data_IF_347459858658
#
_entry.id   IF_347459858658
#
_cell.length_a   1.000
_cell.length_b   1.000
_cell.length_c   1.000
_cell.angle_alpha   90.00
_cell.angle_beta   90.00
_cell.angle_gamma   90.00
#
_symmetry.space_group_name_H-M   'P 1'
#
loop_
_entity.id
_entity.type
_entity.pdbx_description
1 polymer ?
#
# COMPACT_ATOMS: atom_id res chain seq x y z
N UNK A 1 -7.06 -19.13 22.10
CA UNK A 1 -6.62 -19.59 20.40
C UNK A 1 -7.53 -18.67 19.77
N UNK A 2 -8.20 -17.86 19.75
CA UNK A 2 -8.93 -16.91 18.80
C UNK A 2 -7.84 -16.54 18.10
N UNK A 3 -6.95 -15.70 18.73
CA UNK A 3 -6.35 -14.84 17.64
C UNK A 3 -5.41 -15.59 16.57
N UNK A 4 -4.52 -16.07 16.98
CA UNK A 4 -3.74 -17.64 15.94
C UNK A 4 -4.64 -17.88 14.71
N UNK A 5 -5.75 -18.14 14.85
CA UNK A 5 -6.89 -18.60 13.69
C UNK A 5 -6.85 -17.25 13.23
N UNK A 6 -7.39 -16.11 13.39
CA UNK A 6 -8.03 -14.82 12.83
C UNK A 6 -6.88 -14.35 12.15
N UNK A 7 -5.45 -14.24 12.85
CA UNK A 7 -3.98 -14.36 11.93
C UNK A 7 -3.90 -15.01 10.54
N UNK A 8 -3.58 -16.48 11.23
CA UNK A 8 -4.12 -17.42 10.26
C UNK A 8 -5.21 -17.21 9.37
N UNK A 9 -6.42 -16.73 8.94
CA UNK A 9 -7.10 -16.45 8.01
C UNK A 9 -6.76 -14.94 7.14
N UNK A 10 -6.52 -14.13 8.11
CA UNK A 10 -5.56 -12.87 7.26
C UNK A 10 -4.39 -13.17 6.30
N UNK A 11 -3.92 -13.87 6.81
CA UNK A 11 -2.22 -14.29 6.46
C UNK A 11 -2.68 -15.05 5.09
N UNK A 12 -3.52 -16.02 5.17
CA UNK A 12 -3.82 -17.10 4.10
C UNK A 12 -4.83 -16.32 3.24
N UNK A 13 -5.98 -15.45 3.27
CA UNK A 13 -6.46 -14.75 2.67
C UNK A 13 -5.38 -13.69 1.97
N UNK A 14 -4.81 -13.17 2.25
CA UNK A 14 -3.47 -12.30 1.50
C UNK A 14 -2.32 -13.28 0.65
N UNK A 15 -2.31 -14.28 1.08
CA UNK A 15 -1.29 -15.35 0.33
C UNK A 15 -2.28 -15.82 -0.90
N UNK A 16 -3.50 -16.07 -1.08
CA UNK A 16 -4.72 -16.45 -2.09
C UNK A 16 -4.78 -14.94 -2.94
N UNK A 17 -4.49 -14.38 -2.37
CA UNK A 17 -4.57 -12.64 -3.02
C UNK A 17 -3.49 -12.51 -3.96
N UNK A 18 -2.27 -12.75 -3.44
CA UNK A 18 -0.79 -12.40 -4.05
C UNK A 18 -0.30 -13.59 -5.18
N UNK A 19 -0.94 -14.85 -4.55
CA UNK A 19 -0.81 -16.08 -5.25
C UNK A 19 -1.96 -15.49 -6.99
N UNK A 20 -2.92 -15.44 -6.60
CA UNK A 20 -3.73 -14.82 -7.39
C UNK A 20 -3.17 -14.36 -8.69
N UNK A 21 -3.07 -12.96 -8.51
CA UNK A 21 -1.69 -11.87 -8.89
C UNK A 21 -0.38 -12.52 -9.63
N UNK A 22 -0.14 -13.26 -8.91
CA UNK A 22 1.55 -13.60 -9.61
C UNK A 22 1.36 -14.62 -11.10
N UNK A 23 0.39 -15.27 -10.66
CA UNK A 23 -0.42 -16.83 -11.38
C UNK A 23 -0.77 -15.94 -12.89
N UNK A 24 -1.38 -15.13 -12.86
CA UNK A 24 -2.00 -14.11 -13.75
C UNK A 24 -1.20 -13.30 -14.32
N UNK A 25 -0.39 -13.04 -13.72
CA UNK A 25 0.49 -12.02 -14.04
C UNK A 25 2.12 -12.56 -15.26
N UNK A 26 2.12 -13.78 -15.25
CA UNK A 26 3.12 -14.79 -16.08
C UNK A 26 4.28 -14.16 -16.01
N UNK A 27 4.64 -13.19 -16.86
CA UNK A 27 5.78 -12.84 -17.48
C UNK A 27 5.75 -11.15 -17.42
N UNK A 28 4.71 -10.48 -16.23
CA UNK A 28 4.67 -9.02 -16.25
C UNK A 28 5.55 -9.30 -14.55
N UNK A 29 5.94 -7.86 -14.42
CA UNK A 29 6.58 -7.64 -13.01
C UNK A 29 5.43 -6.38 -12.00
N UNK A 30 4.98 -7.43 -11.35
CA UNK A 30 3.44 -7.22 -10.21
C UNK A 30 4.37 -5.86 -8.99
N UNK A 31 4.11 -5.45 -8.90
CA UNK A 31 4.09 -4.77 -7.60
C UNK A 31 2.90 -4.39 -6.98
N UNK A 32 2.85 -4.28 -5.57
CA UNK A 32 1.66 -4.13 -5.20
C UNK A 32 1.64 -2.36 -4.75
N UNK A 33 0.30 -1.91 -5.37
CA UNK A 33 -0.33 -0.95 -5.70
C UNK A 33 -0.53 -0.32 -4.28
N UNK A 34 -0.91 1.02 -4.01
CA UNK A 34 -1.80 1.75 -2.84
C UNK A 34 -2.88 0.88 -2.47
N UNK A 35 -4.13 0.81 -3.21
CA UNK A 35 -5.10 0.09 -3.65
C UNK A 35 -5.12 -1.17 -3.47
N UNK A 36 -3.46 -1.68 -3.70
CA UNK A 36 -3.72 -3.51 -3.23
C UNK A 36 -3.81 -3.70 -1.67
N UNK A 37 -2.61 -2.80 -1.35
CA UNK A 37 -2.85 -2.14 0.52
C UNK A 37 -4.08 -2.19 1.27
N UNK A 38 -4.90 -1.39 0.90
CA UNK A 38 -6.20 -0.80 1.24
C UNK A 38 -7.23 -1.86 1.02
N UNK A 39 -7.10 -2.76 -0.49
CA UNK A 39 -8.54 -3.98 -0.20
C UNK A 39 -7.72 -5.01 0.32
N UNK A 40 -6.65 -5.30 0.49
CA UNK A 40 -6.05 -6.40 1.69
C UNK A 40 -6.18 -6.24 2.58
N UNK A 41 -6.06 -5.10 3.38
CA UNK A 41 -6.65 -4.37 4.81
C UNK A 41 -8.31 -4.61 4.98
N UNK A 42 -8.95 -4.17 3.89
CA UNK A 42 -10.62 -4.43 3.98
C UNK A 42 -11.00 -5.80 4.00
N UNK A 43 -10.20 -6.85 2.93
CA UNK A 43 -10.40 -8.51 2.83
C UNK A 43 -10.14 -8.86 4.04
N UNK A 44 -9.05 -8.35 5.08
CA UNK A 44 -9.15 -9.12 6.33
C UNK A 44 -9.78 -8.46 7.10
N UNK A 45 -10.54 -7.54 7.60
CA UNK A 45 -11.62 -6.99 8.11
C UNK A 45 -12.85 -8.08 7.90
N UNK A 46 -13.03 -7.99 6.75
CA UNK A 46 -14.58 -8.64 6.39
C UNK A 46 -14.26 -9.94 6.51
N UNK A 47 -12.89 -10.81 6.40
CA UNK A 47 -12.16 -11.79 6.84
C UNK A 47 -12.63 -12.01 8.55
N UNK A 48 -12.39 -11.76 9.14
CA UNK A 48 -12.58 -11.59 10.56
C UNK A 48 -14.01 -11.14 11.34
N UNK A 49 -14.95 -10.48 10.16
CA UNK A 49 -16.10 -10.35 10.75
C UNK A 49 -16.89 -11.71 10.45
N UNK A 50 -16.54 -12.18 9.05
CA UNK A 50 -17.38 -12.98 8.55
C UNK A 50 -16.93 -14.36 9.34
N UNK A 51 -15.59 -14.57 9.96
CA UNK A 51 -15.80 -15.52 10.87
C UNK A 51 -16.47 -15.76 11.89
N UNK A 52 -16.97 -14.55 12.30
CA UNK A 52 -18.01 -15.00 13.61
C UNK A 52 -19.15 -15.59 13.06
N UNK A 53 -19.50 -15.45 12.04
CA UNK A 53 -20.55 -16.36 11.57
C UNK A 53 -20.66 -17.35 10.71
N UNK A 54 -19.76 -17.68 9.97
CA UNK A 54 -19.24 -19.03 8.95
C UNK A 54 -18.85 -19.83 10.06
N UNK A 55 -17.82 -19.94 11.01
CA UNK A 55 -17.23 -20.68 11.46
C UNK A 55 -15.68 -20.80 11.25
N UNK A 56 -15.08 -21.53 12.03
CA UNK A 56 -13.29 -21.54 11.50
C UNK A 56 -13.27 -22.39 10.10
N UNK A 57 -13.58 -23.34 10.23
CA UNK A 57 -13.56 -23.93 8.95
C UNK A 57 -13.84 -24.00 8.17
N UNK A 58 -15.30 -23.20 7.31
CA UNK A 58 -15.41 -22.75 6.10
C UNK A 58 -14.87 -21.63 5.62
N UNK A 59 -14.41 -20.69 6.79
CA UNK A 59 -14.28 -19.33 6.12
C UNK A 59 -12.66 -19.19 6.01
N UNK A 60 -11.74 -20.29 6.23
CA UNK A 60 -10.34 -20.50 5.59
C UNK A 60 -10.50 -20.59 4.14
N UNK A 61 -11.22 -21.87 3.80
CA UNK A 61 -11.24 -21.94 2.43
C UNK A 61 -12.02 -20.98 1.57
N UNK A 62 -12.70 -20.50 1.74
CA UNK A 62 -13.67 -19.40 1.40
C UNK A 62 -12.92 -18.24 0.83
N UNK A 63 -12.17 -17.40 1.79
CA UNK A 63 -11.87 -16.89 1.95
C UNK A 63 -9.99 -16.23 0.89
N UNK A 64 -9.70 -18.21 1.02
CA UNK A 64 -8.41 -18.01 0.15
C UNK A 64 -9.06 -17.92 -1.43
N UNK A 65 -10.15 -18.58 -2.01
CA UNK A 65 -10.47 -18.53 -3.34
C UNK A 65 -11.33 -17.29 -3.48
N UNK A 66 -11.78 -16.59 -2.60
CA UNK A 66 -12.07 -14.86 -2.63
C UNK A 66 -11.15 -14.03 -3.00
N UNK A 67 -9.90 -14.64 -2.17
CA UNK A 67 -8.31 -13.92 -2.38
C UNK A 67 -8.06 -14.26 -3.69
N UNK A 68 -7.88 -15.50 -4.15
CA UNK A 68 -7.49 -15.27 -5.47
C UNK A 68 -8.27 -15.24 -6.42
N UNK A 69 -9.47 -15.11 -6.29
CA UNK A 69 -10.39 -14.59 -7.73
C UNK A 69 -10.53 -12.99 -7.79
N UNK A 70 -10.30 -12.43 -6.44
CA UNK A 70 -9.98 -10.94 -6.67
C UNK A 70 -8.38 -10.87 -7.26
N UNK A 71 -7.58 -11.48 -6.70
CA UNK A 71 -6.46 -11.32 -7.40
C UNK A 71 -6.07 -11.27 -8.63
N UNK A 72 -6.80 -12.42 -9.33
CA UNK A 72 -7.05 -12.44 -10.95
C UNK A 72 -7.84 -11.58 -11.85
N UNK A 73 -8.89 -11.01 -10.92
CA UNK A 73 -9.19 -10.06 -11.27
C UNK A 73 -8.76 -8.64 -11.43
N UNK A 74 -8.28 -8.65 -10.38
CA UNK A 74 -7.47 -7.11 -10.24
C UNK A 74 -6.11 -7.32 -10.87
N UNK A 75 -5.62 -8.03 -11.56
CA UNK A 75 -4.88 -8.52 -12.73
C UNK A 75 -5.02 -8.06 -14.34
N UNK A 76 -6.16 -8.61 -14.39
CA UNK A 76 -7.47 -8.55 -15.36
C UNK A 76 -7.17 -6.60 -15.80
N UNK A 77 -7.84 -6.66 -14.56
CA UNK A 77 -8.11 -4.63 -14.84
C UNK A 77 -6.59 -3.79 -15.14
N UNK A 78 -6.15 -4.03 -14.40
CA UNK A 78 -4.64 -3.53 -14.10
C UNK A 78 -3.97 -4.16 -15.42
N UNK A 79 -3.89 -5.06 -15.91
CA UNK A 79 -2.73 -5.74 -16.94
C UNK A 79 -1.76 -4.99 -17.47
N UNK A 80 -3.00 -4.23 -18.79
CA UNK A 80 -2.77 -2.96 -19.59
C UNK A 80 -1.16 -1.87 -18.78
N UNK A 81 -1.40 -1.53 -17.18
CA UNK A 81 -0.20 -0.65 -16.41
C UNK A 81 1.08 -1.72 -16.41
N UNK A 82 1.21 -3.16 -16.69
CA UNK A 82 2.15 -3.36 -16.07
C UNK A 82 3.02 -3.67 -17.28
N UNK A 83 4.89 -3.80 -17.14
CA UNK A 83 5.84 -3.34 -17.63
C UNK A 83 6.21 -4.83 -18.08
N UNK A 84 6.05 -5.15 -19.49
CA UNK A 84 6.86 -6.85 -19.67
C UNK A 84 8.24 -6.58 -19.00
N UNK A 85 8.17 -7.78 -17.91
CA UNK A 85 9.64 -8.32 -17.56
C UNK A 85 10.45 -8.33 -18.67
N UNK A 86 11.46 -7.95 -18.57
CA UNK A 86 12.53 -8.45 -19.74
C UNK A 86 13.29 -9.26 -19.56
N UNK A 87 12.90 -10.43 -20.32
CA UNK A 87 13.54 -11.92 -20.20
C UNK A 87 15.12 -11.67 -20.11
N UNK A 88 15.67 -11.76 -19.07
CA UNK A 88 17.12 -11.85 -18.87
C UNK A 88 17.37 -13.34 -19.95
N UNK A 89 18.16 -13.35 -21.32
CA UNK A 89 18.18 -14.39 -21.91
C UNK A 89 18.37 -15.65 -21.36
N UNK A 90 17.75 -16.49 -21.92
CA UNK A 90 17.95 -17.92 -21.03
C UNK A 90 19.84 -18.15 -20.81
N UNK A 91 20.20 -18.41 -19.84
CA UNK A 91 21.30 -19.43 -19.64
C UNK A 91 21.24 -20.63 -20.03
N UNK A 92 21.84 -21.14 -21.17
CA UNK A 92 21.94 -22.94 -21.70
C UNK A 92 20.67 -23.76 -21.60
N UNK A 93 19.77 -23.54 -22.50
CA UNK A 93 19.15 -24.93 -22.62
C UNK A 93 19.69 -26.38 -21.99
N UNK A 94 19.50 -26.23 -20.36
CA UNK A 94 19.64 -27.93 -20.11
C UNK A 94 18.61 -28.69 -20.10
N UNK A 95 18.74 -29.90 -20.44
CA UNK A 95 18.40 -31.05 -20.66
C UNK A 95 17.72 -31.23 -19.46
N UNK A 96 16.84 -31.09 -18.53
CA UNK A 96 16.77 -31.63 -17.10
C UNK A 96 15.04 -32.08 -17.07
N UNK A 97 14.81 -33.20 -16.58
CA UNK A 97 13.98 -34.01 -16.35
C UNK A 97 12.51 -32.98 -16.22
N UNK A 98 11.58 -33.50 -16.26
CA UNK A 98 9.98 -33.15 -16.05
C UNK A 98 9.91 -32.25 -14.97
N UNK A 99 10.48 -32.83 -13.63
CA UNK A 99 10.60 -32.68 -12.64
C UNK A 99 11.51 -31.68 -12.25
N UNK A 100 12.23 -31.62 -12.67
CA UNK A 100 13.76 -30.53 -12.28
C UNK A 100 12.74 -28.98 -13.00
N UNK A 101 11.90 -28.98 -14.07
CA UNK A 101 11.20 -27.98 -14.74
C UNK A 101 10.39 -27.22 -13.68
N UNK A 102 9.39 -28.45 -13.32
CA UNK A 102 8.67 -28.31 -12.55
C UNK A 102 8.95 -27.57 -10.73
N UNK A 103 10.28 -27.89 -10.44
CA UNK A 103 10.05 -27.13 -9.50
C UNK A 103 11.35 -26.10 -9.67
N UNK A 104 11.94 -25.82 -10.68
CA UNK A 104 12.70 -24.87 -10.82
C UNK A 104 11.15 -23.64 -11.22
N UNK A 105 10.27 -23.95 -11.63
CA UNK A 105 8.81 -23.27 -12.02
C UNK A 105 8.46 -22.44 -10.94
N UNK A 106 7.71 -23.59 -9.82
CA UNK A 106 7.66 -23.77 -8.27
C UNK A 106 8.47 -22.90 -7.74
N UNK A 107 9.89 -22.59 -7.39
CA UNK A 107 10.50 -22.32 -6.86
C UNK A 107 10.04 -20.31 -7.40
N UNK A 108 10.57 -20.31 -8.69
CA UNK A 108 10.21 -18.95 -9.54
C UNK A 108 8.78 -18.68 -8.69
N UNK A 109 7.79 -19.41 -8.66
CA UNK A 109 6.04 -18.71 -8.05
C UNK A 109 6.52 -18.69 -6.63
N UNK A 110 7.24 -19.02 -5.67
CA UNK A 110 7.11 -18.86 -4.89
C UNK A 110 8.02 -17.71 -4.39
N UNK A 111 9.06 -17.28 -5.24
CA UNK A 111 9.67 -16.21 -5.00
C UNK A 111 9.11 -14.68 -5.05
N UNK A 112 8.39 -14.84 -6.21
CA UNK A 112 7.75 -14.04 -6.61
C UNK A 112 6.66 -13.60 -5.62
N UNK A 113 5.65 -14.54 -5.16
CA UNK A 113 5.00 -14.25 -4.23
C UNK A 113 5.21 -13.88 -3.03
N UNK A 114 6.38 -14.29 -2.22
CA UNK A 114 6.79 -13.76 -1.39
C UNK A 114 7.52 -12.60 -1.21
N UNK A 115 8.12 -11.97 -2.32
CA UNK A 115 8.25 -10.75 -2.50
C UNK A 115 7.25 -9.78 -2.57
N UNK A 116 6.17 -10.04 -3.31
CA UNK A 116 4.87 -9.68 -3.31
C UNK A 116 4.22 -9.44 -1.77
N UNK A 117 4.08 -10.47 -1.28
CA UNK A 117 3.86 -10.41 0.04
C UNK A 117 4.30 -9.64 1.15
N UNK A 118 5.54 -10.26 1.00
CA UNK A 118 6.71 -8.60 1.58
C UNK A 118 6.30 -8.01 1.75
N UNK A 119 6.15 -7.16 0.64
CA UNK A 119 6.00 -5.70 0.25
C UNK A 119 4.60 -5.19 0.70
N UNK A 120 3.85 -5.77 0.67
CA UNK A 120 2.10 -5.71 1.22
C UNK A 120 2.13 -5.46 2.94
N UNK A 121 3.22 -6.83 3.42
CA UNK A 121 3.32 -6.42 4.82
C UNK A 121 4.03 -5.63 5.33
N UNK A 122 5.06 -5.39 5.00
CA UNK A 122 6.21 -4.03 5.52
C UNK A 122 5.00 -2.69 4.88
N UNK A 123 4.42 -2.55 3.93
CA UNK A 123 3.55 -1.83 3.97
C UNK A 123 2.64 -1.33 4.66
N UNK A 124 1.69 -2.71 5.30
CA UNK A 124 0.81 -2.46 6.47
C UNK A 124 1.63 -2.19 7.87
N UNK A 125 3.16 -2.81 7.89
CA UNK A 125 3.68 -2.41 9.05
C UNK A 125 4.05 -0.56 9.15
N UNK A 126 4.63 -0.17 8.02
CA UNK A 126 4.67 0.90 8.40
C UNK A 126 3.12 1.76 8.34
N UNK A 127 2.05 1.45 7.73
CA UNK A 127 0.96 1.82 7.64
C UNK A 127 0.32 2.02 9.24
N UNK A 128 0.83 0.91 9.67
CA UNK A 128 -0.10 0.94 11.44
C UNK A 128 0.95 1.54 12.42
N UNK A 129 1.98 1.50 12.01
CA UNK A 129 2.99 2.14 12.81
C UNK A 129 3.25 3.63 13.09
N UNK A 130 3.50 3.74 11.22
CA UNK A 130 4.16 5.25 11.54
C UNK A 130 3.29 6.09 11.12
N UNK A 131 2.47 5.59 10.24
CA UNK A 131 1.40 6.67 10.08
C UNK A 131 0.43 7.57 11.41
N UNK A 132 0.47 6.89 12.51
CA UNK A 132 -0.14 7.55 13.65
C UNK A 132 0.88 8.49 14.03
N UNK A 133 2.19 7.92 13.96
CA UNK A 133 3.30 9.01 14.32
C UNK A 133 2.59 10.18 13.66
N UNK A 134 2.87 10.34 12.39
CA UNK A 134 2.92 11.23 11.43
C UNK A 134 1.96 11.97 11.50
N UNK A 135 0.93 11.32 12.08
CA UNK A 135 -0.68 12.70 12.42
C UNK A 135 -0.28 13.19 12.89
N UNK A 136 -0.18 12.39 14.80
CA UNK A 136 0.86 13.18 15.93
C UNK A 136 1.37 13.89 16.33
N UNK A 137 2.41 13.93 15.06
CA UNK A 137 3.56 15.14 14.87
C UNK A 137 2.90 16.45 14.11
N UNK A 138 1.86 16.01 13.35
CA UNK A 138 1.88 17.15 12.27
C UNK A 138 0.49 17.72 13.37
N UNK A 139 0.07 17.22 13.54
CA UNK A 139 -1.05 17.51 14.47
C UNK A 139 -0.48 18.74 15.87
N UNK A 140 0.37 18.03 16.43
CA UNK A 140 1.21 18.82 17.07
C UNK A 140 3.01 19.90 17.02
N UNK A 141 3.48 19.71 15.49
CA UNK A 141 3.98 20.16 15.09
C UNK A 141 3.05 22.08 14.93
N UNK A 142 3.53 22.83 14.90
CA UNK A 142 3.01 24.05 14.30
C UNK A 142 3.59 24.94 13.26
N UNK A 143 4.31 24.23 12.24
CA UNK A 143 4.90 24.15 11.22
C UNK A 143 4.60 25.85 10.49
N UNK A 144 3.49 26.55 10.84
CA UNK A 144 3.11 28.08 10.59
C UNK A 144 3.61 29.04 11.73
N UNK A 145 4.19 28.47 12.99
CA UNK A 145 3.67 29.11 14.39
C UNK A 145 1.96 29.98 14.38
N UNK A 146 1.22 29.71 13.71
CA UNK A 146 -0.06 30.47 13.61
C UNK A 146 -0.79 30.24 15.44
N UNK A 147 -0.81 29.33 16.10
CA UNK A 147 -1.02 29.16 17.62
C UNK A 147 -0.31 29.89 18.18
N UNK A 148 1.69 30.52 18.07
CA UNK A 148 2.11 30.85 18.80
C UNK A 148 1.23 32.18 18.71
N UNK A 149 0.11 32.56 19.34
CA UNK A 149 -0.67 34.22 19.48
C UNK A 149 0.51 35.33 19.09
N UNK A 150 0.09 36.35 18.43
CA UNK A 150 0.71 37.58 18.09
C UNK A 150 2.38 38.02 18.31
N UNK A 151 3.11 37.11 17.54
CA UNK A 151 4.08 37.69 17.05
C UNK A 151 4.26 38.67 17.02
N UNK A 152 5.05 40.02 17.50
CA UNK A 152 4.90 41.56 17.03
C UNK A 152 5.22 41.49 15.76
N UNK A 153 4.41 41.99 14.87
CA UNK A 153 4.66 42.07 13.26
C UNK A 153 5.90 42.96 12.99
N UNK A 154 6.54 42.65 13.04
CA UNK A 154 7.91 44.00 11.93
C UNK A 154 7.19 45.00 11.17
N UNK A 155 5.61 44.34 10.48
CA UNK A 155 4.82 45.50 10.00
C UNK A 155 4.44 46.89 11.04
N UNK A 156 5.28 47.55 11.04
CA UNK A 156 4.86 48.69 11.29
C UNK A 156 3.46 49.29 11.18
N UNK A 157 2.50 50.04 11.37
CA UNK A 157 1.43 50.21 11.12
C UNK A 157 1.67 51.49 10.72
N UNK A 158 2.38 51.93 9.24
CA UNK A 158 2.09 53.50 8.68
C UNK A 158 0.65 54.20 9.12
N UNK A 159 0.88 54.77 10.72
CA UNK A 159 -0.21 55.97 10.46
C UNK A 159 -0.40 56.52 9.15
N UNK A 160 -1.44 56.51 8.47
CA UNK A 160 -1.56 57.85 7.56
C UNK A 160 -1.15 59.15 8.02
N UNK A 161 -0.30 59.95 7.29
CA UNK A 161 0.01 61.28 7.91
C UNK A 161 -0.92 62.18 7.16
N UNK A 162 -1.07 62.70 7.84
CA UNK A 162 -2.52 63.33 6.96
C UNK A 162 -2.29 64.44 6.16
N UNK A 163 -2.96 64.01 4.73
CA UNK A 163 -3.31 64.35 4.16
C UNK A 163 -3.71 66.08 3.65
N UNK A 164 -2.43 66.71 4.63
CA UNK A 164 -2.22 67.77 3.86
C UNK A 164 -1.45 68.12 2.57
N UNK A 165 -2.34 69.16 1.57
CA UNK A 165 -1.54 69.64 0.24
C UNK A 165 -0.39 70.07 0.64
N UNK A 166 -0.03 70.70 1.84
CA UNK A 166 1.55 71.35 2.02
C UNK A 166 2.30 70.31 2.14
N UNK A 167 1.77 68.79 2.26
CA UNK A 167 2.80 67.92 2.53
C UNK A 167 3.34 67.31 1.06
N UNK A 168 2.58 66.61 -0.02
CA UNK A 168 2.06 66.51 -1.22
C UNK A 168 3.12 67.65 -2.30
N UNK A 169 3.04 69.14 -1.55
CA UNK A 169 4.18 70.11 -2.57
C UNK A 169 5.26 69.62 -2.19
N UNK A 170 6.06 68.95 -0.99
CA UNK A 170 7.38 68.34 -0.91
C UNK A 170 7.88 67.55 -1.22
N UNK A 171 7.07 66.97 -2.81
CA UNK A 171 7.51 65.06 -3.06
C UNK A 171 8.27 65.83 -4.21
N UNK A 172 8.19 66.51 -5.18
CA UNK A 172 8.81 66.98 -6.18
C UNK A 172 9.49 68.18 -6.05
#
# INVERSE_FOLDING_TARGET
>A
MGFFSGLAIVLLTLFGYSGGRVLFAANRKVNPGVFDILFTIFLGIIALWARSFLGRWITIPLFILIGLTAGVLSTLILMSSYPLERKISPESAESGSLFGKFRKSLTRFFTRTGNFQSRILLSWFYFIILMPFGILVRLTSDPLAIRKGKRESYWKLVLEKSDSLESARRQY
#
